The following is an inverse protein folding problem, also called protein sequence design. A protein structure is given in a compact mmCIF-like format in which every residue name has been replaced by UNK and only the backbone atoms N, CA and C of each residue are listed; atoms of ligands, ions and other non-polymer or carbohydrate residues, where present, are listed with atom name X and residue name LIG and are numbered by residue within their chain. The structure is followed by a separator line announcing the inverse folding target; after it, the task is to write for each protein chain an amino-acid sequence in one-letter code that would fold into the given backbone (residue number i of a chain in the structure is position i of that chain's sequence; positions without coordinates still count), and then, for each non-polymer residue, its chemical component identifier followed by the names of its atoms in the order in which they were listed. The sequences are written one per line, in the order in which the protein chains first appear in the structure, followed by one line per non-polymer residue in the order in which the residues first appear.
data_IF_222924406306
#
_entry.id   IF_222924406306
#
_cell.length_a   1.000
_cell.length_b   1.000
_cell.length_c   1.000
_cell.angle_alpha   90.00
_cell.angle_beta   90.00
_cell.angle_gamma   90.00
#
_symmetry.space_group_name_H-M   'P 1'
#
loop_
_entity.id
_entity.type
_entity.pdbx_description
1 polymer ?
#
# COMPACT_ATOMS: atom_id res chain seq x y z
N UNK A 1 8.93 4.94 -0.29
CA UNK A 1 8.67 5.65 0.77
C UNK A 1 8.68 4.66 2.13
N UNK A 2 9.44 5.34 3.29
CA UNK A 2 9.48 4.34 4.25
C UNK A 2 8.44 4.36 5.25
N UNK A 3 8.46 3.06 5.96
CA UNK A 3 7.27 3.46 7.16
C UNK A 3 6.88 4.69 7.87
N UNK A 4 8.06 5.53 8.16
CA UNK A 4 7.75 6.78 9.06
C UNK A 4 7.23 7.98 8.10
N UNK A 5 7.47 7.90 6.81
CA UNK A 5 6.78 8.78 5.58
C UNK A 5 5.53 8.44 5.53
N UNK A 6 5.54 6.83 5.84
CA UNK A 6 3.75 6.32 5.63
C UNK A 6 3.05 7.18 6.17
N UNK A 7 3.33 6.43 8.06
CA UNK A 7 2.83 6.79 9.42
C UNK A 7 2.65 8.56 9.25
N UNK A 8 3.46 9.33 9.03
CA UNK A 8 3.04 10.72 8.92
C UNK A 8 2.23 11.43 8.18
N UNK A 9 2.11 10.52 7.00
CA UNK A 9 1.09 11.48 6.31
C UNK A 9 -0.26 10.37 6.29
N UNK A 10 -0.10 9.84 7.00
CA UNK A 10 -2.04 8.96 8.00
C UNK A 10 -1.94 9.62 9.55
N UNK A 11 -1.22 10.48 9.90
CA UNK A 11 -1.52 11.09 10.76
C UNK A 11 -0.67 10.67 11.98
N UNK A 12 -0.14 9.73 12.43
CA UNK A 12 1.21 9.21 12.98
C UNK A 12 0.25 8.07 14.26
N UNK A 13 -0.35 7.87 13.87
CA UNK A 13 -0.80 6.51 14.68
C UNK A 13 -0.90 4.75 13.42
N UNK A 14 0.30 4.77 13.20
CA UNK A 14 -0.30 3.50 12.08
C UNK A 14 0.71 2.81 13.24
N UNK A 15 0.76 1.52 12.95
CA UNK A 15 1.66 0.54 13.62
C UNK A 15 2.48 -0.20 12.89
N UNK A 16 3.01 -0.57 12.79
CA UNK A 16 4.48 -1.14 11.86
C UNK A 16 4.22 -2.36 11.07
N UNK A 17 3.75 -3.02 12.22
CA UNK A 17 3.02 -4.40 12.09
C UNK A 17 2.15 -4.86 11.28
N UNK A 18 1.03 -3.46 11.31
CA UNK A 18 -0.16 -3.40 10.14
C UNK A 18 0.07 -3.36 8.74
N UNK A 19 1.30 -3.12 8.26
CA UNK A 19 1.20 -2.54 7.10
C UNK A 19 3.24 -3.90 6.65
N UNK A 20 2.84 -3.95 5.07
CA UNK A 20 3.54 -4.60 4.45
C UNK A 20 4.00 -3.92 3.07
N UNK A 21 5.40 -4.29 2.33
CA UNK A 21 5.75 -3.39 1.29
C UNK A 21 5.13 -4.91 0.47
N UNK A 22 4.34 -4.05 -0.82
CA UNK A 22 4.37 -5.08 -1.88
C UNK A 22 5.46 -5.47 -2.85
N UNK A 23 5.78 -6.80 -3.09
CA UNK A 23 6.43 -6.99 -3.52
C UNK A 23 7.01 -7.22 -4.64
N UNK A 24 6.01 -6.43 -5.78
CA UNK A 24 5.56 -6.04 -7.24
C UNK A 24 6.02 -4.12 -6.98
N UNK A 25 6.70 -3.66 -7.12
CA UNK A 25 6.70 -2.11 -7.31
C UNK A 25 7.25 -1.78 -5.17
N UNK A 26 6.83 -2.13 -4.44
CA UNK A 26 7.75 -1.77 -3.17
C UNK A 26 6.72 -0.69 -2.22
N UNK A 27 5.24 -0.76 -3.08
CA UNK A 27 4.28 0.07 -2.40
C UNK A 27 3.76 -0.93 -1.03
N UNK A 28 3.26 0.02 -0.26
CA UNK A 28 2.32 -0.25 1.20
C UNK A 28 1.28 -0.90 1.32
N UNK A 29 1.04 -1.63 1.47
CA UNK A 29 -0.31 -2.65 1.30
C UNK A 29 -0.47 -2.84 3.23
N UNK A 30 -1.76 -2.37 3.36
CA UNK A 30 -2.31 -3.34 4.98
C UNK A 30 -3.14 -4.38 5.08
N UNK A 31 -2.65 -4.68 6.43
CA UNK A 31 -3.36 -6.27 6.33
C UNK A 31 -4.19 -6.41 5.81
N UNK A 32 -5.36 -5.33 6.01
CA UNK A 32 -6.76 -5.70 5.97
C UNK A 32 -7.11 -5.70 3.95
N UNK A 33 -6.23 -5.34 3.20
CA UNK A 33 -6.01 -5.14 2.31
C UNK A 33 -6.06 -6.51 1.09
N UNK A 34 -6.56 -6.86 0.19
CA UNK A 34 -5.96 -7.48 -0.65
C UNK A 34 -5.30 -7.49 -2.29
N UNK A 35 -4.03 -7.20 -2.24
CA UNK A 35 -3.42 -7.28 -3.59
C UNK A 35 -2.78 -8.19 -4.27
N UNK A 36 -3.27 -8.75 -5.53
CA UNK A 36 -2.69 -9.80 -6.34
C UNK A 36 -1.26 -9.72 -6.72
N UNK A 37 -0.78 -10.15 -6.89
CA UNK A 37 0.33 -10.63 -6.72
C UNK A 37 1.61 -10.02 -8.15
N UNK A 38 0.97 -9.99 -8.98
CA UNK A 38 0.99 -9.66 -10.40
C UNK A 38 0.52 -8.19 -10.85
N UNK A 39 0.07 -7.55 -9.74
CA UNK A 39 -0.27 -6.04 -9.54
C UNK A 39 1.02 -5.22 -9.23
N UNK A 40 1.16 -4.19 -9.79
CA UNK A 40 2.01 -3.40 -9.19
C UNK A 40 1.22 -2.61 -8.16
N UNK A 41 2.11 -2.30 -7.38
CA UNK A 41 2.01 -0.91 -6.11
C UNK A 41 3.12 -0.35 -6.17
N UNK A 42 3.10 1.25 -6.85
CA UNK A 42 4.42 2.05 -6.65
C UNK A 42 5.24 2.02 -5.18
N UNK A 43 6.23 2.59 -5.36
CA UNK A 43 6.81 2.74 -3.62
C UNK A 43 6.07 4.03 -2.98
N UNK A 44 5.17 4.52 -3.39
CA UNK A 44 4.87 5.71 -2.67
C UNK A 44 3.08 5.88 -2.50
N UNK A 45 2.46 4.47 -3.23
CA UNK A 45 1.64 4.31 -2.87
C UNK A 45 0.84 3.29 -1.90
N UNK A 46 -0.31 3.54 -1.67
CA UNK A 46 -1.07 3.12 -0.14
C UNK A 46 -2.15 2.49 -0.37
N UNK A 47 -2.19 1.22 0.14
CA UNK A 47 -3.47 0.35 -0.70
C UNK A 47 -3.99 -0.36 0.95
N UNK A 48 -5.52 0.17 0.88
CA UNK A 48 -6.00 -0.76 2.24
C UNK A 48 -7.49 -1.38 1.79
N UNK A 49 -7.46 -1.30 0.29
CA UNK A 49 -8.70 -2.03 -0.61
C UNK A 49 -8.37 -3.19 -1.17
N UNK A 50 -9.03 -3.86 -2.61
CA UNK A 50 -8.44 -4.81 -3.36
C UNK A 50 -7.97 -4.08 -4.48
N UNK A 51 -7.02 -4.52 -5.15
CA UNK A 51 -5.89 -4.71 -5.99
C UNK A 51 -6.16 -5.77 -6.75
N UNK A 52 -6.54 -5.74 -8.16
CA UNK A 52 -6.58 -7.27 -8.94
C UNK A 52 -6.27 -7.52 -9.95
N UNK A 53 -5.39 -8.55 -10.34
CA UNK A 53 -5.22 -8.92 -11.53
C UNK A 53 -3.82 -7.90 -12.13
N UNK A 54 -3.44 -6.76 -13.32
CA UNK A 54 -2.76 -6.48 -13.45
C UNK A 54 -2.73 -5.32 -13.24
N UNK A 55 -3.60 -4.96 -12.40
CA UNK A 55 -3.86 -3.45 -12.37
C UNK A 55 -2.42 -2.87 -11.67
N UNK A 56 -2.46 -1.30 -11.49
CA UNK A 56 -1.05 -0.82 -11.62
C UNK A 56 -1.62 0.71 -10.35
N UNK A 57 -1.04 0.34 -9.65
CA UNK A 57 -1.09 1.69 -8.11
C UNK A 57 0.15 2.59 -8.07
N UNK A 58 0.41 3.61 -8.76
CA UNK A 58 1.54 3.91 -8.70
C UNK A 58 1.24 5.94 -8.33
N UNK A 59 2.67 6.82 -8.52
CA UNK A 59 2.38 7.68 -7.71
C UNK A 59 2.04 7.43 -6.42
N UNK A 60 1.91 9.07 -5.70
CA UNK A 60 0.91 9.08 -4.47
C UNK A 60 -0.27 8.20 -4.15
N UNK A 61 -1.07 7.73 -5.56
CA UNK A 61 -2.30 6.94 -5.33
C UNK A 61 -2.27 6.48 -3.92
N UNK A 62 -3.82 6.27 -3.61
CA UNK A 62 -4.15 5.92 -2.01
C UNK A 62 -5.83 5.17 -2.22
N UNK A 63 -5.50 3.57 -1.87
CA UNK A 63 -7.03 2.96 -2.51
C UNK A 63 -7.44 2.66 -1.54
N UNK A 64 -8.91 2.76 -1.12
CA UNK A 64 -9.48 2.33 -0.21
C UNK A 64 -10.53 1.41 -0.33
N UNK A 65 -11.28 1.25 0.83
CA UNK A 65 -12.39 0.26 0.88
C UNK A 65 -12.48 -1.14 0.11
N UNK A 66 -12.83 -1.62 -0.29
CA UNK A 66 -13.57 -3.22 -0.54
C UNK A 66 -13.74 -3.31 -2.03
#
# INVERSE_FOLDING_TARGET
MTFQELNHKLGGNENAADWSQHKNGGGWVHKSARVDISALVGDDAMVWGMVYGNAQVYGNAQVFGN
#
